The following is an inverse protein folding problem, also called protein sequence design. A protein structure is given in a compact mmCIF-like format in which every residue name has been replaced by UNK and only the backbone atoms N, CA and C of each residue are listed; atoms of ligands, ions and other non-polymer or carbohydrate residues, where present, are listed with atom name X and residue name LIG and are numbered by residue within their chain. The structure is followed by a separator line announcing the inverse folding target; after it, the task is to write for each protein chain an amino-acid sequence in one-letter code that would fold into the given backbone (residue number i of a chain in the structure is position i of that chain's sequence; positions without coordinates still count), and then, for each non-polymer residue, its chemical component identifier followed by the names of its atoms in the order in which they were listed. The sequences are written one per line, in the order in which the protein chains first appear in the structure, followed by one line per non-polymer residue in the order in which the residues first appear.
data_IF_403575598387
#
_entry.id   IF_403575598387
#
_cell.length_a   1.000
_cell.length_b   1.000
_cell.length_c   1.000
_cell.angle_alpha   90.00
_cell.angle_beta   90.00
_cell.angle_gamma   90.00
#
_symmetry.space_group_name_H-M   'P 1'
#
loop_
_entity.id
_entity.type
_entity.pdbx_description
1 polymer ?
#
# COMPACT_ATOMS: atom_id res chain seq x y z
N UNK A 1 24.54 38.15 -49.75
CA UNK A 1 23.72 37.78 -48.70
C UNK A 1 22.58 38.62 -48.59
N UNK A 2 21.08 39.13 -48.69
CA UNK A 2 20.70 40.09 -48.91
C UNK A 2 20.27 40.57 -47.36
N UNK A 3 20.17 41.62 -46.95
CA UNK A 3 19.56 42.36 -45.74
C UNK A 3 18.41 41.55 -45.33
N UNK A 4 17.32 41.11 -46.78
CA UNK A 4 16.25 40.62 -45.92
C UNK A 4 16.63 38.98 -45.36
N UNK A 5 17.68 38.44 -46.25
CA UNK A 5 17.81 36.59 -45.21
C UNK A 5 18.91 36.96 -43.90
N UNK A 6 19.68 38.30 -43.36
CA UNK A 6 19.98 37.91 -42.65
C UNK A 6 18.43 38.46 -41.22
N UNK A 7 17.76 38.86 -41.91
CA UNK A 7 16.43 39.48 -41.17
C UNK A 7 15.77 37.74 -40.55
N UNK A 8 15.39 36.99 -41.40
CA UNK A 8 14.78 36.17 -41.45
C UNK A 8 15.66 34.48 -40.35
N UNK A 9 17.13 34.69 -40.79
CA UNK A 9 17.86 33.87 -40.25
C UNK A 9 17.67 34.21 -38.41
N UNK A 10 18.09 35.28 -38.46
CA UNK A 10 17.91 36.09 -37.11
C UNK A 10 16.34 35.59 -36.08
N UNK A 11 15.02 36.09 -37.06
CA UNK A 11 14.01 35.38 -36.48
C UNK A 11 13.63 34.12 -36.57
N UNK A 12 14.61 32.93 -37.09
CA UNK A 12 14.64 31.54 -36.96
C UNK A 12 15.30 31.47 -35.75
N UNK A 13 16.07 32.21 -35.81
CA UNK A 13 17.33 31.69 -34.16
C UNK A 13 16.42 31.84 -32.93
N UNK A 14 15.97 33.54 -33.02
CA UNK A 14 14.68 34.05 -31.83
C UNK A 14 13.73 33.05 -31.84
N UNK A 15 13.04 32.29 -32.57
CA UNK A 15 12.22 31.29 -32.67
C UNK A 15 12.38 30.16 -31.84
N UNK A 16 13.43 29.62 -32.09
CA UNK A 16 13.98 28.46 -31.50
C UNK A 16 14.58 28.61 -30.37
N UNK A 17 15.28 29.74 -30.28
CA UNK A 17 15.79 30.09 -28.82
C UNK A 17 14.48 30.28 -27.89
N UNK A 18 13.46 30.51 -28.24
CA UNK A 18 12.08 31.25 -27.11
C UNK A 18 11.27 29.43 -27.19
N UNK A 19 11.34 28.62 -28.13
CA UNK A 19 10.83 27.19 -27.83
C UNK A 19 11.79 26.57 -27.48
N UNK A 20 13.21 26.32 -26.91
CA UNK A 20 13.80 25.78 -26.21
C UNK A 20 14.06 26.53 -24.93
N UNK A 21 13.20 27.55 -24.91
CA UNK A 21 13.33 28.04 -22.87
C UNK A 21 11.76 27.12 -22.91
N UNK A 22 10.58 27.20 -23.36
CA UNK A 22 9.33 26.79 -23.44
C UNK A 22 9.63 25.08 -22.91
N UNK A 23 10.08 24.40 -23.88
CA UNK A 23 10.53 22.99 -23.59
C UNK A 23 11.25 22.93 -22.41
N UNK A 24 12.41 23.46 -22.09
CA UNK A 24 13.08 23.37 -20.86
C UNK A 24 12.07 23.79 -19.37
N UNK A 25 11.42 24.70 -19.63
CA UNK A 25 10.57 24.49 -18.36
C UNK A 25 9.31 23.65 -18.64
N UNK A 26 8.91 23.17 -19.05
CA UNK A 26 8.54 21.92 -19.45
C UNK A 26 9.02 20.71 -18.70
N UNK A 27 10.14 20.47 -19.09
CA UNK A 27 11.42 19.38 -18.56
C UNK A 27 11.34 19.71 -17.09
N UNK A 28 11.31 21.09 -16.12
CA UNK A 28 11.43 21.69 -15.07
C UNK A 28 10.44 21.20 -14.16
N UNK A 29 9.09 21.45 -14.78
CA UNK A 29 7.31 21.12 -14.13
C UNK A 29 7.91 20.09 -13.95
N UNK A 30 7.73 18.99 -15.18
CA UNK A 30 7.33 17.25 -14.70
C UNK A 30 8.78 16.99 -14.08
N UNK A 31 10.03 17.66 -14.12
CA UNK A 31 10.64 16.75 -12.99
C UNK A 31 10.02 16.97 -11.52
N UNK A 32 10.07 18.12 -11.26
CA UNK A 32 9.12 18.58 -9.85
C UNK A 32 7.85 17.53 -9.95
N UNK A 33 6.76 17.34 -10.46
CA UNK A 33 6.10 16.08 -10.45
C UNK A 33 6.30 14.85 -10.17
N UNK A 34 7.44 14.42 -10.72
CA UNK A 34 8.21 13.40 -10.92
C UNK A 34 9.04 13.05 -8.91
N UNK A 35 9.50 14.07 -8.86
CA UNK A 35 10.38 13.84 -7.29
C UNK A 35 9.18 13.88 -6.29
N UNK A 36 7.79 14.85 -6.37
CA UNK A 36 6.67 14.29 -5.31
C UNK A 36 5.97 13.11 -5.87
N UNK A 37 5.47 12.92 -7.28
CA UNK A 37 5.13 11.36 -7.17
C UNK A 37 6.27 10.26 -7.16
N UNK A 38 7.22 10.15 -6.57
CA UNK A 38 8.15 9.19 -6.61
C UNK A 38 8.20 8.93 -4.67
N UNK A 39 8.36 10.59 -4.26
CA UNK A 39 7.93 10.58 -2.79
C UNK A 39 6.78 9.78 -2.24
N UNK A 40 5.81 10.19 -2.74
CA UNK A 40 4.26 9.67 -2.58
C UNK A 40 4.56 8.33 -2.31
N UNK A 41 5.02 7.61 -4.06
CA UNK A 41 5.06 6.44 -3.93
C UNK A 41 5.98 5.69 -2.60
N UNK A 42 7.27 6.03 -2.45
CA UNK A 42 8.05 5.45 -1.60
C UNK A 42 7.08 4.97 -0.29
N UNK A 43 6.29 6.32 0.50
CA UNK A 43 5.63 6.20 1.36
C UNK A 43 4.57 5.35 1.55
N UNK A 44 3.93 5.33 0.40
CA UNK A 44 3.08 4.49 0.07
C UNK A 44 3.33 3.02 0.11
N UNK A 45 4.44 3.17 -0.54
CA UNK A 45 5.12 1.30 -0.27
C UNK A 45 5.74 0.72 0.93
N UNK A 46 6.23 2.03 1.67
CA UNK A 46 6.70 1.64 3.07
C UNK A 46 5.18 0.92 3.70
N UNK A 47 4.46 2.07 3.96
CA UNK A 47 3.10 2.09 4.56
C UNK A 47 2.59 0.40 4.15
N UNK A 48 2.77 0.06 2.76
CA UNK A 48 2.12 -1.43 2.66
C UNK A 48 2.83 -2.34 3.31
N UNK A 49 4.41 -2.26 3.40
CA UNK A 49 5.01 -3.19 4.15
C UNK A 49 5.14 -3.42 5.21
N UNK A 50 4.82 -2.29 6.08
CA UNK A 50 4.16 -1.85 7.70
C UNK A 50 3.27 -2.80 7.51
N UNK A 51 2.06 -2.98 7.20
CA UNK A 51 1.21 -3.05 7.14
C UNK A 51 0.45 -4.90 6.88
N UNK A 52 1.89 -4.79 6.16
CA UNK A 52 1.78 -6.33 5.62
C UNK A 52 2.83 -7.21 6.69
N UNK A 53 3.52 -6.77 7.72
CA UNK A 53 4.37 -7.17 8.67
C UNK A 53 3.22 -6.98 10.30
N UNK A 54 2.63 -5.66 10.08
CA UNK A 54 1.62 -6.03 11.24
C UNK A 54 0.31 -7.33 10.75
N UNK A 55 -0.04 -7.06 9.47
CA UNK A 55 -1.04 -8.60 9.38
C UNK A 55 -0.35 -9.88 9.67
N UNK A 56 1.00 -10.18 8.99
CA UNK A 56 1.36 -11.13 9.51
C UNK A 56 1.57 -11.38 10.98
N UNK A 57 1.84 -10.59 11.86
CA UNK A 57 1.95 -10.67 12.97
C UNK A 57 1.05 -10.99 13.67
N UNK A 58 -0.07 -10.02 13.64
CA UNK A 58 -1.76 -10.10 13.94
C UNK A 58 -2.06 -12.07 14.02
N UNK A 59 -2.18 -12.31 12.31
CA UNK A 59 -2.15 -13.71 12.34
C UNK A 59 -1.79 -14.85 12.92
N UNK A 60 0.36 -14.52 13.12
CA UNK A 60 0.68 -15.45 13.86
C UNK A 60 -0.10 -15.50 15.43
N UNK A 61 -0.43 -14.59 16.16
CA UNK A 61 -0.74 -14.42 17.41
C UNK A 61 -2.27 -15.09 17.22
N UNK A 62 -2.60 -14.68 16.59
CA UNK A 62 -4.43 -15.41 16.59
C UNK A 62 -3.60 -17.08 16.41
N UNK A 63 -3.42 -17.45 15.37
CA UNK A 63 -2.53 -18.88 15.86
C UNK A 63 -2.34 -19.32 16.68
N UNK A 64 -1.43 -18.46 17.18
CA UNK A 64 -1.04 -18.69 19.04
C UNK A 64 -2.09 -19.19 20.00
N UNK A 65 -3.56 -18.16 19.92
CA UNK A 65 -4.12 -17.88 20.96
C UNK A 65 -5.50 -19.19 20.39
N UNK A 66 -5.29 -19.72 19.08
CA UNK A 66 -6.02 -20.72 18.95
C UNK A 66 -5.24 -22.00 19.47
N UNK A 67 -4.24 -22.15 19.08
CA UNK A 67 -3.25 -23.62 19.83
C UNK A 67 -3.36 -23.64 21.20
N UNK A 68 -3.29 -22.84 21.67
CA UNK A 68 -3.39 -22.59 23.35
C UNK A 68 -5.26 -22.67 23.94
N UNK A 69 -6.09 -22.51 23.08
CA UNK A 69 -7.33 -22.30 23.15
C UNK A 69 -7.60 -23.81 22.82
N UNK A 70 -7.33 -24.45 21.97
CA UNK A 70 -7.51 -26.07 21.54
C UNK A 70 -6.79 -26.77 23.00
N UNK A 71 -5.43 -26.45 23.41
CA UNK A 71 -4.91 -27.48 24.17
C UNK A 71 -5.83 -27.54 25.33
N UNK A 72 -6.21 -26.33 26.01
CA UNK A 72 -7.16 -26.54 27.47
C UNK A 72 -8.48 -26.57 26.73
N UNK A 73 -9.45 -26.88 25.87
CA UNK A 73 -10.08 -27.43 25.61
C UNK A 73 -10.17 -28.93 25.34
N UNK A 74 -8.84 -29.56 25.01
CA UNK A 74 -8.75 -31.08 24.70
C UNK A 74 -8.31 -31.48 26.11
N UNK A 75 -7.98 -30.63 26.79
CA UNK A 75 -7.58 -31.27 28.58
C UNK A 75 -9.01 -31.13 29.21
N UNK A 76 -9.70 -30.04 28.95
CA UNK A 76 -10.59 -30.28 29.71
C UNK A 76 -11.51 -31.65 29.09
N UNK A 77 -11.65 -31.67 27.73
CA UNK A 77 -12.45 -33.12 27.23
C UNK A 77 -11.63 -34.32 28.09
N UNK A 78 -10.43 -34.44 28.24
CA UNK A 78 -9.70 -35.82 28.79
C UNK A 78 -10.32 -36.10 30.15
N UNK A 79 -10.41 -34.33 30.84
CA UNK A 79 -10.49 -34.51 32.59
C UNK A 79 -11.62 -35.18 32.72
N UNK A 80 -13.05 -34.42 31.61
CA UNK A 80 -14.11 -35.38 31.24
C UNK A 80 -14.61 -36.33 31.80
N UNK A 81 -13.54 -37.36 30.92
CA UNK A 81 -13.87 -38.58 30.58
C UNK A 81 -12.85 -39.65 31.53
N UNK A 82 -11.99 -38.59 33.10
CA UNK A 82 -11.62 -38.87 34.06
C UNK A 82 -12.75 -38.94 35.05
N UNK A 83 -13.85 -38.03 35.12
CA UNK A 83 -14.91 -37.49 35.77
C UNK A 83 -15.95 -38.88 35.74
N UNK A 84 -16.43 -39.35 34.42
CA UNK A 84 -16.93 -40.10 34.31
C UNK A 84 -16.47 -41.45 34.83
N UNK A 85 -15.30 -41.53 34.95
CA UNK A 85 -14.63 -43.05 35.56
C UNK A 85 -14.44 -43.16 37.29
N UNK A 86 -14.48 -41.81 37.73
CA UNK A 86 -13.48 -41.56 39.21
C UNK A 86 -15.00 -42.00 39.94
N UNK A 87 -14.95 -42.66 41.27
CA UNK A 87 -15.82 -43.15 42.13
C UNK A 87 -15.54 -42.08 43.28
N UNK A 88 -14.08 -41.64 43.63
CA UNK A 88 -14.13 -40.91 44.21
C UNK A 88 -14.90 -39.32 45.23
N UNK A 89 -15.46 -38.67 45.61
CA UNK A 89 -16.26 -37.78 45.14
C UNK A 89 -15.29 -36.45 45.24
N UNK A 90 -14.18 -36.70 46.15
CA UNK A 90 -13.08 -35.39 46.12
C UNK A 90 -12.44 -35.53 44.98
N UNK A 91 -12.11 -36.54 44.20
CA UNK A 91 -11.05 -36.35 43.48
C UNK A 91 -12.15 -35.90 41.83
N UNK A 92 -13.48 -36.27 42.60
CA UNK A 92 -14.22 -35.53 41.10
C UNK A 92 -14.50 -34.16 41.08
N UNK A 93 -14.81 -33.76 42.36
CA UNK A 93 -14.96 -32.50 42.70
C UNK A 93 -13.55 -31.36 42.25
N UNK A 94 -12.23 -31.88 42.15
CA UNK A 94 -10.92 -31.45 42.29
C UNK A 94 -11.27 -31.46 40.05
N UNK A 95 -11.05 -32.26 39.77
CA UNK A 95 -11.42 -32.16 38.13
C UNK A 95 -12.58 -31.22 37.56
N UNK A 96 -13.69 -31.62 38.26
CA UNK A 96 -14.70 -30.64 38.01
C UNK A 96 -13.98 -29.27 38.00
N UNK A 97 -13.53 -28.45 39.08
CA UNK A 97 -12.95 -27.42 39.23
C UNK A 97 -12.06 -27.37 38.19
N UNK A 98 -10.80 -27.96 37.71
CA UNK A 98 -9.85 -27.51 36.59
C UNK A 98 -11.06 -27.48 35.24
N UNK A 99 -11.44 -28.20 35.23
CA UNK A 99 -12.50 -28.37 33.82
C UNK A 99 -13.30 -26.65 34.03
N UNK A 100 -14.16 -26.07 34.56
CA UNK A 100 -14.61 -25.06 34.68
C UNK A 100 -13.64 -23.72 34.64
N UNK A 101 -12.36 -23.79 34.99
CA UNK A 101 -11.05 -23.28 35.13
C UNK A 101 -10.87 -23.23 34.03
N UNK A 102 -10.19 -24.11 32.98
CA UNK A 102 -9.94 -24.37 31.43
C UNK A 102 -11.06 -24.07 30.59
N UNK A 103 -12.40 -24.39 30.47
CA UNK A 103 -13.51 -23.67 29.90
C UNK A 103 -13.77 -21.80 30.27
N UNK A 104 -13.20 -21.56 31.26
CA UNK A 104 -12.95 -20.11 31.29
C UNK A 104 -11.90 -19.64 30.74
N UNK A 105 -10.88 -20.57 30.45
CA UNK A 105 -9.62 -19.78 30.07
C UNK A 105 -9.85 -20.01 28.25
N UNK A 106 -10.58 -20.76 27.53
CA UNK A 106 -10.53 -20.99 26.43
C UNK A 106 -11.80 -19.98 26.02
N UNK A 107 -12.84 -19.74 26.80
CA UNK A 107 -13.41 -18.53 26.44
C UNK A 107 -12.50 -17.18 26.49
N UNK A 108 -12.41 -16.94 27.23
CA UNK A 108 -11.20 -15.67 27.58
C UNK A 108 -10.49 -15.53 26.14
N UNK A 109 -9.29 -16.94 25.92
CA UNK A 109 -8.43 -16.94 24.83
C UNK A 109 -9.67 -16.48 23.37
N UNK A 110 -10.44 -17.12 23.06
CA UNK A 110 -12.23 -16.86 22.08
C UNK A 110 -12.02 -15.39 21.95
N UNK A 111 -12.79 -14.56 23.09
CA UNK A 111 -13.05 -13.48 23.49
C UNK A 111 -12.60 -12.62 24.73
N UNK A 112 -11.95 -11.57 24.25
CA UNK A 112 -10.89 -11.12 25.27
C UNK A 112 -10.82 -9.50 25.02
N UNK A 113 -11.96 -8.35 25.45
CA UNK A 113 -12.43 -7.47 24.61
C UNK A 113 -11.48 -6.45 25.35
N UNK A 114 -11.23 -6.41 26.46
CA UNK A 114 -10.57 -6.00 27.86
C UNK A 114 -8.67 -5.51 27.13
N UNK A 115 -7.97 -6.49 26.88
CA UNK A 115 -6.78 -6.83 26.13
C UNK A 115 -6.78 -6.48 25.37
N UNK A 116 -7.44 -6.42 24.05
CA UNK A 116 -8.04 -6.57 22.76
C UNK A 116 -7.23 -7.82 22.11
N UNK A 117 -7.24 -8.62 22.81
CA UNK A 117 -5.85 -10.11 22.25
C UNK A 117 -6.58 -11.08 22.35
N UNK A 118 -8.36 -11.31 22.44
CA UNK A 118 -9.13 -12.59 22.17
C UNK A 118 -8.88 -12.70 20.45
N UNK A 119 -8.97 -14.11 20.21
CA UNK A 119 -9.37 -14.51 18.56
C UNK A 119 -9.92 -13.42 17.94
N UNK A 120 -11.33 -12.97 17.92
CA UNK A 120 -12.04 -12.45 17.69
C UNK A 120 -11.83 -10.93 17.38
N UNK A 121 -10.91 -10.61 18.48
CA UNK A 121 -10.26 -9.23 18.08
C UNK A 121 -8.69 -9.15 16.96
N UNK A 122 -8.46 -10.13 17.96
CA UNK A 122 -7.17 -10.31 16.58
C UNK A 122 -7.37 -10.66 15.39
N UNK A 123 -8.28 -11.05 14.72
CA UNK A 123 -8.95 -11.64 13.71
C UNK A 123 -9.99 -10.32 13.13
N UNK A 124 -10.07 -9.12 13.63
CA UNK A 124 -10.68 -8.09 13.16
C UNK A 124 -9.58 -7.21 13.28
N UNK A 125 -8.43 -7.37 13.86
CA UNK A 125 -7.31 -6.28 13.44
C UNK A 125 -6.70 -6.97 12.43
N UNK A 126 -6.35 -8.02 12.18
CA UNK A 126 -6.08 -8.46 11.11
C UNK A 126 -6.36 -8.06 9.28
N UNK A 127 -7.94 -7.98 9.93
CA UNK A 127 -8.56 -7.68 8.44
C UNK A 127 -8.38 -5.87 8.12
N UNK A 128 -8.33 -4.96 9.27
CA UNK A 128 -7.84 -3.98 8.94
C UNK A 128 -6.77 -3.49 8.67
N UNK A 129 -5.95 -4.30 8.92
CA UNK A 129 -4.35 -4.27 8.79
C UNK A 129 -4.29 -4.84 7.01
N UNK A 130 -5.08 -5.45 6.68
CA UNK A 130 -4.89 -5.98 5.95
C UNK A 130 -5.78 -5.37 4.40
N UNK A 131 -6.68 -4.16 4.72
CA UNK A 131 -7.26 -3.11 3.94
C UNK A 131 -6.11 -2.39 3.92
N UNK A 132 -5.81 -1.90 5.14
CA UNK A 132 -4.71 -0.80 5.15
C UNK A 132 -4.08 -0.96 4.30
N UNK A 133 -3.34 -2.16 3.94
CA UNK A 133 -1.89 -2.70 3.56
C UNK A 133 -2.70 -2.75 1.80
N UNK A 134 -3.89 -2.63 0.82
CA UNK A 134 -4.30 -2.74 0.12
C UNK A 134 -4.57 -1.41 -0.62
N UNK A 135 -5.05 -0.46 0.52
CA UNK A 135 -5.45 1.32 0.00
C UNK A 135 -3.95 1.38 -0.31
N UNK A 136 -2.92 0.65 0.66
CA UNK A 136 -1.32 1.56 0.16
C UNK A 136 -0.77 0.86 -0.85
N UNK A 137 -1.14 -0.04 -1.13
CA UNK A 137 -0.49 -0.81 -2.55
C UNK A 137 -1.19 0.12 -3.71
N UNK A 138 -2.47 0.10 -3.44
CA UNK A 138 -3.74 0.62 -4.17
C UNK A 138 -2.89 2.00 -4.88
N UNK A 139 -2.21 2.99 -3.57
CA UNK A 139 -1.99 4.13 -3.69
C UNK A 139 -0.26 4.54 -4.23
N UNK A 140 0.48 3.61 -3.73
CA UNK A 140 1.79 3.27 -4.62
C UNK A 140 1.72 2.80 -5.86
N UNK A 141 0.69 2.04 -6.64
CA UNK A 141 0.55 1.81 -8.27
C UNK A 141 0.25 2.71 -9.19
N UNK A 142 -0.55 3.84 -8.28
CA UNK A 142 -0.90 5.17 -8.88
C UNK A 142 0.21 6.15 -8.96
N UNK A 143 1.02 5.68 -7.91
CA UNK A 143 2.27 7.05 -8.00
C UNK A 143 3.70 6.17 -8.67
N UNK A 144 3.40 5.05 -9.15
CA UNK A 144 4.26 4.66 -9.89
C UNK A 144 4.03 4.71 -11.34
N UNK A 145 2.69 4.44 -12.03
CA UNK A 145 2.33 4.95 -12.85
C UNK A 145 2.47 6.58 -13.60
N UNK A 146 2.28 7.17 -12.50
CA UNK A 146 3.00 8.78 -12.61
C UNK A 146 3.83 9.01 -12.71
N UNK A 147 4.99 8.64 -11.87
CA UNK A 147 6.73 8.48 -12.14
C UNK A 147 6.73 8.21 -13.53
N UNK A 148 6.15 6.95 -14.39
CA UNK A 148 6.75 6.15 -15.39
C UNK A 148 6.11 7.23 -16.62
N UNK A 149 4.83 7.83 -16.32
CA UNK A 149 4.52 9.20 -17.50
C UNK A 149 5.32 10.32 -17.22
N UNK A 150 5.55 10.73 -16.06
CA UNK A 150 6.92 11.88 -16.05
C UNK A 150 7.90 11.27 -16.83
N UNK A 151 8.60 10.35 -16.35
CA UNK A 151 10.25 9.92 -16.77
C UNK A 151 10.27 10.10 -18.20
N UNK A 152 9.02 9.45 -18.97
CA UNK A 152 8.97 9.62 -20.70
C UNK A 152 8.81 10.93 -21.00
N UNK A 153 7.71 11.80 -20.53
CA UNK A 153 7.61 12.84 -20.83
C UNK A 153 9.02 13.84 -20.37
N UNK A 154 9.83 13.94 -19.78
CA UNK A 154 11.26 14.04 -20.10
C UNK A 154 12.23 14.12 -20.55
N UNK A 155 12.04 12.86 -21.26
CA UNK A 155 12.95 12.02 -22.33
C UNK A 155 12.55 12.19 -23.38
N UNK A 156 11.45 12.52 -23.61
CA UNK A 156 10.70 13.16 -24.90
C UNK A 156 10.46 14.64 -25.09
N UNK A 157 10.55 15.29 -24.34
CA UNK A 157 10.54 16.80 -24.35
C UNK A 157 12.34 16.90 -24.35
N UNK A 158 13.04 16.28 -23.76
CA UNK A 158 14.69 16.18 -24.04
C UNK A 158 15.05 15.96 -25.86
N UNK A 159 14.04 15.09 -26.20
CA UNK A 159 14.56 14.55 -27.55
C UNK A 159 14.21 15.38 -28.75
N UNK A 160 12.85 16.67 -28.15
CA UNK A 160 12.57 17.61 -29.20
C UNK A 160 13.38 18.65 -29.04
N UNK A 161 14.26 19.19 -27.79
CA UNK A 161 15.50 19.99 -28.13
C UNK A 161 16.29 19.67 -28.77
N UNK A 162 16.75 18.18 -29.02
CA UNK A 162 18.29 17.49 -29.83
C UNK A 162 17.41 18.16 -31.15
N UNK A 163 16.18 17.40 -31.32
CA UNK A 163 15.81 16.53 -33.17
C UNK A 163 14.76 17.73 -33.43
N UNK A 164 14.77 18.91 -32.96
CA UNK A 164 13.69 20.21 -33.39
C UNK A 164 12.31 19.22 -33.97
N UNK A 165 11.81 18.08 -33.39
CA UNK A 165 10.16 17.70 -33.56
C UNK A 165 9.50 18.15 -32.65
N UNK A 166 8.36 18.91 -32.63
CA UNK A 166 7.67 19.56 -32.19
C UNK A 166 6.56 17.94 -31.58
N UNK A 167 5.75 17.71 -32.51
CA UNK A 167 5.29 16.37 -32.02
C UNK A 167 5.67 15.32 -30.52
N UNK A 168 7.41 15.56 -30.11
CA UNK A 168 7.79 15.19 -28.91
C UNK A 168 7.42 15.82 -27.74
N UNK A 169 7.23 16.91 -28.11
CA UNK A 169 6.67 18.05 -26.78
C UNK A 169 5.28 17.82 -26.57
N UNK A 170 4.83 17.85 -27.70
CA UNK A 170 2.78 17.78 -27.71
C UNK A 170 2.88 15.94 -27.03
N UNK A 171 3.60 15.18 -27.05
CA UNK A 171 3.35 13.82 -26.55
C UNK A 171 3.72 13.93 -24.91
N UNK A 172 5.05 14.62 -24.86
CA UNK A 172 5.47 14.79 -23.45
C UNK A 172 4.40 15.94 -22.44
N UNK A 173 3.76 16.56 -23.05
CA UNK A 173 2.70 17.28 -22.58
C UNK A 173 1.79 16.56 -22.16
N UNK A 174 1.19 15.86 -22.90
CA UNK A 174 0.05 14.77 -23.04
C UNK A 174 0.24 13.60 -21.75
N UNK A 175 1.62 13.06 -21.73
CA UNK A 175 2.01 12.06 -20.89
C UNK A 175 2.39 12.84 -19.14
N UNK A 176 2.51 14.20 -19.32
CA UNK A 176 2.61 14.97 -18.12
C UNK A 176 1.12 15.19 -17.55
N UNK A 177 0.19 15.00 -18.47
CA UNK A 177 -1.07 15.41 -17.67
C UNK A 177 -1.63 13.83 -17.60
N UNK A 178 -1.33 12.83 -18.50
CA UNK A 178 -1.78 11.30 -17.51
C UNK A 178 -0.90 11.33 -16.21
N UNK A 179 0.22 11.62 -16.34
CA UNK A 179 1.04 11.45 -14.67
C UNK A 179 0.41 12.17 -13.81
N UNK A 180 0.09 13.57 -13.84
CA UNK A 180 -0.71 14.55 -12.78
C UNK A 180 -2.05 13.65 -12.10
N UNK A 181 -2.78 12.91 -13.82
CA UNK A 181 -4.27 12.37 -13.35
C UNK A 181 -4.22 11.24 -12.47
N UNK A 182 -2.77 10.42 -12.61
CA UNK A 182 -2.91 9.31 -11.98
C UNK A 182 -2.48 9.45 -10.64
N UNK A 183 -1.47 10.65 -10.13
CA UNK A 183 -1.15 11.21 -8.91
C UNK A 183 -2.48 11.98 -8.08
N UNK A 184 -3.13 11.99 -8.94
CA UNK A 184 -4.51 12.64 -8.33
C UNK A 184 -5.35 11.68 -7.87
N UNK A 185 -5.61 10.64 -8.91
CA UNK A 185 -6.38 9.44 -8.39
C UNK A 185 -5.86 9.05 -7.16
N UNK A 186 -4.24 8.37 -7.33
CA UNK A 186 -3.38 8.43 -5.76
C UNK A 186 -4.14 8.76 -4.22
N UNK A 187 -4.43 9.97 -4.48
CA UNK A 187 -4.30 10.75 -3.39
C UNK A 187 -5.76 10.56 -2.70
N UNK A 188 -7.51 10.97 -3.86
CA UNK A 188 -8.39 10.73 -3.89
C UNK A 188 -9.21 9.67 -4.05
N UNK A 189 -8.70 8.93 -4.73
CA UNK A 189 -10.00 7.56 -5.36
C UNK A 189 -8.98 6.56 -5.73
N UNK A 190 -7.54 5.87 -4.98
CA UNK A 190 -6.81 4.78 -5.41
C UNK A 190 -7.62 3.58 -5.87
N UNK A 191 -8.56 2.87 -5.32
CA UNK A 191 -9.49 1.76 -5.63
C UNK A 191 -9.59 1.92 -7.58
N UNK A 192 -9.69 3.40 -8.07
CA UNK A 192 -10.51 3.70 -9.02
C UNK A 192 -10.10 2.60 -10.36
N UNK A 193 -8.97 1.99 -10.10
CA UNK A 193 -8.30 1.11 -10.91
C UNK A 193 -7.86 0.10 -10.55
N UNK A 194 -8.97 -1.05 -10.49
CA UNK A 194 -8.05 -2.69 -10.22
C UNK A 194 -7.50 -2.73 -11.05
N UNK A 195 -6.17 -2.71 -10.90
CA UNK A 195 -5.00 -3.54 -11.74
C UNK A 195 -4.65 -4.31 -11.55
N UNK A 196 -5.25 -5.84 -11.60
CA UNK A 196 -4.53 -7.14 -10.83
C UNK A 196 -5.61 -7.66 -9.39
#
# INVERSE_FOLDING_TARGET
MSAHENLETAEHAEHAAHSNKKVALLIAVLALFLAFSETLGKSAQTSAITYNVATNDLWSFFQAKTIRMTVVITAAEQAQLEVDRTTDPDAKARLLKSIDAWKKTAARYNDEPETNEGRKQLAERAKQAEEKRELALARYHQYEFASAAFQIGIVLASAQIITGIAAMGWLSGVLGLFGVGFMALGLWVPHALHLG
#
